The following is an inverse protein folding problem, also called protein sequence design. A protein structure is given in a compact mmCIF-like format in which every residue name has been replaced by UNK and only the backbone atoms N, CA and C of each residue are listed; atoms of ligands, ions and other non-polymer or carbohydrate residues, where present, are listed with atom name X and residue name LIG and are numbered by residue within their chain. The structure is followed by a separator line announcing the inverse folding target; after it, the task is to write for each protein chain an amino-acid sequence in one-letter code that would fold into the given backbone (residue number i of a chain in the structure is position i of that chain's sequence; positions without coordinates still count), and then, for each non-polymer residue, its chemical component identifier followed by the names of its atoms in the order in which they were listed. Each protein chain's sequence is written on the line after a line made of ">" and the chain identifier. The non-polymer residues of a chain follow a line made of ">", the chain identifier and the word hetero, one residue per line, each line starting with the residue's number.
data_IF_739606497918
#
_entry.id   IF_739606497918
#
_cell.length_a   1.000
_cell.length_b   1.000
_cell.length_c   1.000
_cell.angle_alpha   90.00
_cell.angle_beta   90.00
_cell.angle_gamma   90.00
#
_symmetry.space_group_name_H-M   'P 1'
#
loop_
_entity.id
_entity.type
_entity.pdbx_description
1 polymer ?
#
# COMPACT_ATOMS: atom_id res chain seq x y z
N UNK A 1 -19.73 3.84 17.48
CA UNK A 1 -18.88 5.51 16.69
C UNK A 1 -18.58 6.23 18.02
N UNK A 2 -17.17 6.30 18.33
CA UNK A 2 -16.85 7.38 19.00
C UNK A 2 -16.17 9.08 18.51
N UNK A 3 -16.69 9.63 19.71
CA UNK A 3 -15.91 11.47 19.37
C UNK A 3 -14.49 10.91 18.37
N UNK A 4 -13.68 10.17 18.91
CA UNK A 4 -12.12 10.02 18.29
C UNK A 4 -12.44 9.88 16.53
N UNK A 5 -13.00 8.92 16.71
CA UNK A 5 -13.22 8.48 15.23
C UNK A 5 -13.87 9.18 14.23
N UNK A 6 -14.65 9.94 14.79
CA UNK A 6 -15.62 11.13 13.74
C UNK A 6 -14.60 12.37 13.38
N UNK A 7 -13.17 12.27 14.80
CA UNK A 7 -12.56 13.58 14.51
C UNK A 7 -11.12 12.54 13.62
N UNK A 8 -10.68 11.60 13.55
CA UNK A 8 -9.79 11.36 12.47
C UNK A 8 -10.23 11.21 11.05
N UNK A 9 -11.47 10.93 10.71
CA UNK A 9 -12.20 10.61 9.75
C UNK A 9 -12.26 11.88 9.16
N UNK A 10 -12.49 13.48 9.90
CA UNK A 10 -12.48 14.39 9.01
C UNK A 10 -10.90 15.17 8.95
N UNK A 11 -10.19 14.84 9.74
CA UNK A 11 -8.82 15.29 10.06
C UNK A 11 -8.34 14.59 8.79
N UNK A 12 -8.56 13.32 7.91
CA UNK A 12 -8.20 12.96 6.82
C UNK A 12 -8.76 13.65 5.75
N UNK A 13 -10.03 13.80 5.73
CA UNK A 13 -10.59 14.66 4.92
C UNK A 13 -10.31 15.65 4.16
N UNK A 14 -9.44 16.65 5.27
CA UNK A 14 -8.82 17.36 5.51
C UNK A 14 -7.33 17.89 4.63
N UNK A 15 -6.50 16.69 4.88
CA UNK A 15 -5.40 16.19 4.42
C UNK A 15 -5.21 16.28 3.02
N UNK A 16 -6.49 15.06 2.62
CA UNK A 16 -6.85 14.91 1.55
C UNK A 16 -7.03 16.44 0.57
N UNK A 17 -8.08 16.73 1.39
CA UNK A 17 -8.39 18.25 0.22
C UNK A 17 -6.95 19.03 0.01
N UNK A 18 -5.99 19.14 0.98
CA UNK A 18 -4.70 19.76 1.35
C UNK A 18 -4.01 19.17 -0.03
N UNK A 19 -4.03 17.68 -0.21
CA UNK A 19 -3.10 17.39 -0.92
C UNK A 19 -3.60 17.47 -2.45
N UNK A 20 -4.81 17.33 -2.74
CA UNK A 20 -5.59 17.43 -4.24
C UNK A 20 -5.05 19.02 -4.45
N UNK A 21 -5.27 20.09 -3.43
CA UNK A 21 -5.33 21.23 -3.51
C UNK A 21 -3.64 21.76 -3.40
N UNK A 22 -2.81 20.97 -3.74
CA UNK A 22 -1.20 20.88 -3.89
C UNK A 22 -1.10 19.92 -5.56
N UNK A 23 -2.17 19.16 -6.14
CA UNK A 23 -1.87 18.71 -7.40
C UNK A 23 -1.10 17.42 -6.62
N UNK A 24 -0.79 16.68 -5.43
CA UNK A 24 -0.20 15.24 -5.30
C UNK A 24 -1.30 14.34 -6.18
N UNK A 25 -2.62 14.27 -6.44
CA UNK A 25 -3.26 13.21 -6.83
C UNK A 25 -2.79 13.27 -8.24
N UNK A 26 -1.84 14.28 -8.87
CA UNK A 26 -1.53 14.17 -10.52
C UNK A 26 -0.53 13.85 -10.40
N UNK A 27 0.06 13.07 -11.81
CA UNK A 27 1.54 12.96 -12.50
C UNK A 27 1.76 14.53 -12.79
N UNK A 28 2.69 15.30 -12.40
CA UNK A 28 3.32 16.64 -12.75
C UNK A 28 4.72 15.83 -13.40
N UNK A 29 4.85 16.56 -14.65
CA UNK A 29 5.62 15.74 -15.79
C UNK A 29 6.86 17.26 -15.79
N UNK A 30 6.24 18.83 -15.95
CA UNK A 30 7.41 19.72 -16.10
C UNK A 30 8.08 20.34 -15.29
N UNK A 31 9.39 20.94 -15.55
CA UNK A 31 10.76 21.75 -14.52
C UNK A 31 10.26 20.85 -13.09
N UNK A 32 9.76 20.12 -12.72
CA UNK A 32 10.41 19.09 -11.17
C UNK A 32 11.23 18.03 -11.50
N UNK A 33 12.20 18.33 -9.95
CA UNK A 33 13.10 17.34 -9.48
C UNK A 33 13.00 15.71 -9.12
N UNK A 34 13.57 15.01 -10.28
CA UNK A 34 12.85 13.68 -9.81
C UNK A 34 12.63 13.04 -8.22
N UNK A 35 13.49 13.36 -7.37
CA UNK A 35 13.49 13.62 -6.04
C UNK A 35 11.96 14.16 -5.33
N UNK A 36 11.70 14.94 -5.97
CA UNK A 36 10.59 15.52 -5.45
C UNK A 36 8.97 15.25 -6.07
N UNK A 37 8.98 14.85 -7.14
CA UNK A 37 8.50 13.91 -7.60
C UNK A 37 8.09 12.59 -7.10
N UNK A 38 9.11 11.70 -6.39
CA UNK A 38 9.34 10.80 -5.76
C UNK A 38 8.35 11.43 -4.54
N UNK A 39 8.83 11.94 -3.59
CA UNK A 39 8.51 12.43 -2.61
C UNK A 39 6.96 12.72 -2.97
N UNK A 40 6.53 13.63 -3.32
CA UNK A 40 4.72 13.94 -3.41
C UNK A 40 4.49 12.27 -4.16
N UNK A 41 4.53 11.95 -4.78
CA UNK A 41 3.74 10.07 -5.01
C UNK A 41 3.90 9.71 -3.22
N UNK A 42 4.94 9.76 -2.98
CA UNK A 42 4.51 9.08 -1.09
C UNK A 42 4.51 9.52 -0.61
N UNK A 43 4.01 10.23 -0.33
CA UNK A 43 2.82 11.83 0.42
C UNK A 43 1.38 11.14 0.35
N UNK A 44 1.19 11.18 -1.44
CA UNK A 44 -0.43 10.70 -2.25
C UNK A 44 -0.54 9.40 -1.74
N UNK A 45 0.60 8.36 -1.56
CA UNK A 45 0.47 7.24 -1.64
C UNK A 45 -0.05 6.87 -0.28
N UNK A 46 0.66 7.51 0.97
CA UNK A 46 0.78 7.28 2.30
C UNK A 46 -0.62 7.99 3.09
N UNK A 47 -1.20 8.83 2.15
CA UNK A 47 -2.70 9.52 2.41
C UNK A 47 -4.00 8.55 2.21
N UNK A 48 -3.52 7.80 0.70
CA UNK A 48 -4.66 6.48 0.23
C UNK A 48 -4.48 5.53 1.38
N UNK A 49 -3.17 4.66 1.46
CA UNK A 49 -3.29 4.15 2.66
C UNK A 49 -4.21 4.32 3.75
N UNK A 50 -4.07 5.61 4.78
CA UNK A 50 -4.65 5.61 5.03
C UNK A 50 -5.86 5.58 5.13
N UNK A 51 -7.24 6.41 3.84
CA UNK A 51 -7.78 6.41 3.93
C UNK A 51 -8.41 4.92 3.60
N UNK A 52 -7.99 4.55 3.12
CA UNK A 52 -8.48 2.94 3.11
C UNK A 52 -8.56 2.25 4.10
N UNK A 53 -7.38 1.87 5.40
CA UNK A 53 -7.81 1.80 6.39
C UNK A 53 -8.36 2.23 7.48
N UNK A 54 -8.43 3.34 7.49
CA UNK A 54 -9.55 4.82 8.38
C UNK A 54 -11.21 4.29 8.16
N UNK A 55 -11.32 4.26 6.29
CA UNK A 55 -12.59 3.79 6.16
C UNK A 55 -12.83 2.62 6.31
N UNK A 56 -11.82 1.44 6.49
CA UNK A 56 -12.42 0.14 6.56
C UNK A 56 -12.88 -0.10 8.36
N UNK A 57 -11.74 0.53 8.69
CA UNK A 57 -12.17 0.46 10.21
C UNK A 57 -13.37 1.30 10.95
N UNK A 58 -14.04 1.82 10.18
CA UNK A 58 -15.26 2.79 10.34
C UNK A 58 -16.08 2.13 9.88
N UNK A 59 -16.47 1.15 8.88
CA UNK A 59 -17.02 0.68 8.14
C UNK A 59 -18.00 1.48 7.15
N UNK A 60 -16.78 2.81 6.43
CA UNK A 60 -16.92 3.88 5.56
C UNK A 60 -16.63 3.46 4.22
N UNK A 61 -16.96 4.24 3.24
CA UNK A 61 -16.08 4.48 2.03
C UNK A 61 -14.82 5.29 2.21
N UNK A 62 -13.77 4.41 1.58
CA UNK A 62 -12.41 5.41 1.27
C UNK A 62 -12.80 6.80 0.48
N UNK A 63 -12.43 7.86 1.18
CA UNK A 63 -12.85 9.25 0.33
C UNK A 63 -11.74 9.62 -0.68
N UNK A 64 -10.78 8.40 -0.77
CA UNK A 64 -10.32 8.60 -2.39
C UNK A 64 -10.50 7.33 -3.15
N UNK A 65 -11.39 7.80 -4.20
CA UNK A 65 -12.44 6.47 -5.10
C UNK A 65 -11.02 5.90 -6.41
N UNK A 66 -10.90 4.96 -6.46
CA UNK A 66 -10.00 4.22 -7.59
C UNK A 66 -10.72 5.07 -9.17
N UNK A 67 -8.83 5.76 -10.07
CA UNK A 67 -9.77 6.66 -11.05
C UNK A 67 -9.81 7.67 -10.66
N UNK A 68 -10.04 8.68 -9.69
CA UNK A 68 -10.07 9.63 -9.26
C UNK A 68 -8.48 10.46 -8.85
N UNK A 69 -7.52 9.90 -9.61
CA UNK A 69 -6.42 10.23 -9.30
C UNK A 69 -4.77 9.59 -10.50
N UNK A 70 -4.52 10.25 -11.26
CA UNK A 70 -3.31 9.59 -11.56
C UNK A 70 -1.89 9.82 -11.65
N UNK A 71 -1.50 9.90 -9.86
CA UNK A 71 -0.45 9.48 -9.12
C UNK A 71 -0.09 7.83 -9.61
N UNK A 72 0.98 7.89 -9.85
CA UNK A 72 1.79 6.68 -9.88
C UNK A 72 2.33 6.16 -8.85
N UNK A 73 2.55 4.62 -8.74
CA UNK A 73 2.46 3.99 -7.38
C UNK A 73 3.94 4.61 -7.41
N UNK A 74 4.60 4.62 -5.88
CA UNK A 74 5.79 4.63 -5.58
C UNK A 74 7.09 4.00 -5.80
N UNK A 75 8.38 4.57 -6.39
CA UNK A 75 9.35 3.67 -7.18
C UNK A 75 10.11 2.78 -5.98
N UNK A 76 10.40 1.93 -5.63
CA UNK A 76 11.66 1.23 -5.10
C UNK A 76 12.40 1.72 -5.06
N UNK A 77 13.54 2.88 -4.29
CA UNK A 77 14.69 3.49 -4.24
C UNK A 77 15.59 2.94 -3.48
N UNK A 78 16.99 3.10 -3.36
CA UNK A 78 18.16 3.41 -2.38
C UNK A 78 17.64 4.53 -1.61
N UNK A 79 17.83 4.62 -0.49
CA UNK A 79 17.56 5.37 0.12
C UNK A 79 18.67 6.19 0.71
N UNK A 80 20.02 5.41 0.88
CA UNK A 80 21.29 6.16 1.31
C UNK A 80 21.43 6.69 0.10
N UNK A 81 21.36 7.06 -0.98
CA UNK A 81 22.16 7.87 -2.00
C UNK A 81 20.88 8.59 -2.54
N UNK A 82 19.49 8.35 -2.43
CA UNK A 82 18.27 9.13 -3.14
C UNK A 82 18.21 10.31 -2.08
N UNK A 83 18.39 11.58 -3.09
CA UNK A 83 18.21 12.79 -2.54
C UNK A 83 18.05 13.93 -3.73
N UNK A 84 17.93 15.02 -3.27
CA UNK A 84 17.37 16.40 -4.01
C UNK A 84 18.08 16.36 -5.40
N UNK A 85 19.32 16.35 -5.12
CA UNK A 85 20.18 15.91 -6.24
C UNK A 85 20.65 15.20 -7.21
N UNK A 86 19.50 14.50 -6.90
CA UNK A 86 19.52 12.78 -8.10
C UNK A 86 18.40 13.13 -9.26
N UNK A 87 19.26 12.56 -10.06
CA UNK A 87 18.95 12.75 -11.43
C UNK A 87 18.23 11.75 -11.83
N UNK A 88 18.01 10.36 -10.93
CA UNK A 88 17.13 9.10 -11.62
C UNK A 88 17.44 8.56 -10.45
N UNK A 89 16.24 8.00 -10.36
CA UNK A 89 15.68 7.06 -8.88
C UNK A 89 16.90 5.59 -9.23
N UNK A 90 17.54 5.59 -7.79
CA UNK A 90 18.67 4.56 -7.56
C UNK A 90 18.07 3.54 -7.16
N UNK A 91 18.41 2.82 -8.07
CA UNK A 91 17.75 0.43 -7.47
C UNK A 91 18.89 0.28 -5.79
N UNK A 92 17.84 0.24 -5.17
CA UNK A 92 18.45 -0.90 -3.75
C UNK A 92 19.18 -1.88 -4.54
N UNK A 93 20.38 -2.33 -3.85
CA UNK A 93 21.24 -2.91 -3.59
C UNK A 93 20.58 -4.31 -2.87
N UNK A 94 21.04 -5.66 -3.90
CA UNK A 94 20.13 -6.88 -3.84
C UNK A 94 20.47 -7.26 -2.33
N UNK A 95 21.65 -6.63 -1.41
CA UNK A 95 22.07 -6.87 -0.18
C UNK A 95 21.55 -5.89 0.67
N UNK A 96 20.75 -5.49 0.47
CA UNK A 96 20.15 -3.70 1.31
C UNK A 96 18.92 -5.02 2.49
N UNK A 97 19.10 -4.91 3.51
CA UNK A 97 18.42 -5.96 4.50
C UNK A 97 17.47 -4.74 5.17
N UNK A 98 16.55 -4.30 4.29
CA UNK A 98 14.74 -3.99 4.10
C UNK A 98 15.23 -2.92 4.29
N UNK A 99 16.14 -1.72 4.94
CA UNK A 99 15.73 -0.31 4.90
C UNK A 99 16.07 0.49 3.83
N UNK A 100 15.30 0.10 2.82
CA UNK A 100 14.20 0.81 1.76
C UNK A 100 12.81 0.84 1.40
N UNK A 101 12.47 1.58 0.21
CA UNK A 101 11.02 1.88 0.00
C UNK A 101 10.76 0.24 -0.34
N UNK A 102 11.37 -0.41 -0.12
CA UNK A 102 10.89 -1.39 -0.76
C UNK A 102 9.33 -2.50 -0.33
N UNK A 103 9.34 -2.41 1.20
CA UNK A 103 8.42 -2.71 2.09
C UNK A 103 7.14 -1.78 1.52
N UNK A 104 7.38 -0.16 1.55
CA UNK A 104 6.48 0.76 1.14
C UNK A 104 5.84 0.29 -0.41
N UNK A 105 6.39 0.02 -0.99
CA UNK A 105 6.42 0.02 -2.52
C UNK A 105 5.30 -1.27 -2.69
N UNK A 106 5.66 -2.26 -2.04
CA UNK A 106 5.38 -3.33 -1.87
C UNK A 106 3.88 -3.40 -1.48
N UNK A 107 3.60 -2.57 -0.41
CA UNK A 107 2.53 -2.16 0.24
C UNK A 107 1.46 -1.52 -0.97
N UNK A 108 2.02 -0.76 -1.11
CA UNK A 108 1.26 0.11 -2.25
C UNK A 108 0.95 -0.34 -3.38
N UNK A 109 0.93 -1.50 -4.06
CA UNK A 109 1.12 -2.81 -5.05
C UNK A 109 -0.21 -3.56 -4.77
N UNK A 110 -0.38 -3.53 -3.25
CA UNK A 110 -1.16 -4.56 -2.13
C UNK A 110 -2.47 -3.75 -2.34
N UNK A 111 -2.28 -2.32 -1.93
CA UNK A 111 -3.17 -1.45 -2.41
C UNK A 111 -3.95 -1.55 -3.43
N UNK A 112 -3.68 -1.60 -4.18
CA UNK A 112 -3.90 -1.30 -5.79
C UNK A 112 -5.20 -2.30 -5.72
N UNK A 113 -5.10 -3.75 -5.68
CA UNK A 113 -5.72 -5.12 -5.27
C UNK A 113 -6.53 -4.50 -4.46
N UNK A 114 -6.77 -4.52 -3.42
CA UNK A 114 -7.43 -4.10 -2.14
C UNK A 114 -8.49 -2.73 -2.75
N UNK A 115 -8.10 -1.72 -2.94
CA UNK A 115 -8.84 -0.84 -3.80
C UNK A 115 -9.84 -1.17 -5.13
N UNK A 116 -9.55 -2.06 -6.05
CA UNK A 116 -10.66 -3.23 -7.03
C UNK A 116 -11.55 -3.57 -6.29
N UNK A 117 -11.15 -4.61 -5.57
CA UNK A 117 -13.01 -4.92 -4.05
C UNK A 117 -13.43 -3.75 -3.79
N UNK A 118 -13.08 -3.42 -3.57
CA UNK A 118 -13.75 -1.91 -2.49
C UNK A 118 -14.62 -0.91 -3.27
N UNK A 119 -13.79 -1.29 -4.60
CA UNK A 119 -15.26 -0.49 -5.55
C UNK A 119 -15.76 -1.03 -6.31
N UNK A 120 -15.58 -2.58 -6.37
CA UNK A 120 -16.75 -3.52 -7.06
C UNK A 120 -17.74 -4.19 -6.05
N UNK A 121 -17.39 -4.03 -5.01
CA UNK A 121 -18.12 -3.94 -3.82
C UNK A 121 -19.33 -2.97 -3.52
N UNK A 122 -19.07 -1.52 -4.17
CA UNK A 122 -20.15 -0.43 -4.16
C UNK A 122 -20.89 -0.66 -5.36
N UNK A 123 -20.37 -0.64 -6.05
CA UNK A 123 -21.48 -0.82 -7.95
C UNK A 123 -22.47 -2.28 -7.87
N UNK A 124 -21.98 -3.44 -8.13
CA UNK A 124 -22.81 -4.26 -8.29
C UNK A 124 -22.79 -5.77 -7.57
N UNK A 125 -21.31 -5.48 -6.96
CA UNK A 125 -21.32 -6.62 -5.92
C UNK A 125 -19.90 -7.44 -6.43
N UNK A 126 -19.65 -8.42 -5.63
CA UNK A 126 -18.53 -9.24 -6.06
C UNK A 126 -18.66 -10.62 -6.85
N UNK A 127 -18.53 -10.56 -8.07
CA UNK A 127 -18.57 -11.84 -8.93
C UNK A 127 -17.42 -12.44 -8.63
N UNK A 128 -18.01 -13.89 -9.21
CA UNK A 128 -17.22 -15.25 -8.50
C UNK A 128 -15.70 -15.06 -9.80
N UNK A 129 -16.40 -14.41 -10.92
CA UNK A 129 -15.19 -14.41 -11.95
C UNK A 129 -13.69 -13.53 -11.53
N UNK A 130 -14.65 -12.11 -11.27
CA UNK A 130 -13.91 -11.48 -10.55
C UNK A 130 -12.92 -11.68 -9.08
N UNK A 131 -13.55 -12.31 -8.41
CA UNK A 131 -12.87 -12.84 -7.30
C UNK A 131 -11.84 -13.71 -7.74
N UNK A 132 -11.60 -14.89 -8.46
CA UNK A 132 -10.94 -15.26 -9.25
C UNK A 132 -9.81 -14.93 -9.75
N UNK A 133 -9.94 -13.40 -10.24
CA UNK A 133 -9.29 -12.63 -11.06
C UNK A 133 -8.24 -11.64 -10.03
N UNK A 134 -8.81 -11.47 -8.87
CA UNK A 134 -8.14 -10.77 -7.58
C UNK A 134 -7.42 -11.86 -7.17
N UNK A 135 -7.68 -13.13 -6.98
CA UNK A 135 -6.90 -14.24 -5.68
C UNK A 135 -5.63 -14.46 -6.77
N UNK A 136 -5.55 -14.50 -8.29
CA UNK A 136 -4.75 -14.50 -9.27
C UNK A 136 -3.71 -13.29 -8.79
N UNK A 137 -4.37 -12.36 -8.97
CA UNK A 137 -3.34 -10.74 -8.73
C UNK A 137 -2.79 -10.61 -7.77
N UNK A 138 -3.47 -11.23 -6.46
CA UNK A 138 -2.77 -11.30 -5.36
C UNK A 138 -1.44 -12.55 -4.91
N UNK A 139 -2.16 -13.41 -5.89
CA UNK A 139 -1.42 -14.75 -5.72
C UNK A 139 0.38 -14.49 -6.07
N UNK A 140 0.01 -13.52 -7.88
CA UNK A 140 0.99 -13.39 -8.38
C UNK A 140 2.36 -11.82 -7.80
N UNK A 141 1.05 -10.96 -6.92
CA UNK A 141 2.01 -9.95 -5.97
C UNK A 141 3.07 -10.69 -4.68
N UNK A 142 2.53 -12.00 -4.16
CA UNK A 142 2.76 -12.88 -3.38
C UNK A 142 4.09 -13.54 -3.73
N UNK A 143 3.84 -14.03 -4.54
CA UNK A 143 5.25 -14.84 -5.54
C UNK A 143 6.30 -13.81 -5.97
N UNK A 144 5.76 -12.11 -6.20
CA UNK A 144 7.13 -11.19 -6.69
C UNK A 144 7.50 -10.39 -5.56
N UNK A 145 7.18 -10.97 -4.49
CA UNK A 145 7.54 -10.41 -3.24
C UNK A 145 9.13 -10.52 -2.96
N UNK A 146 9.98 -9.61 -2.36
CA UNK A 146 11.41 -9.76 -1.93
C UNK A 146 11.48 -11.11 -0.99
N UNK A 147 12.41 -11.92 -1.31
CA UNK A 147 12.81 -12.96 -0.02
C UNK A 147 12.54 -12.54 1.14
N UNK A 148 13.21 -11.27 1.47
CA UNK A 148 12.91 -11.25 3.22
C UNK A 148 11.44 -10.42 3.42
N UNK A 149 10.31 -10.61 2.69
CA UNK A 149 8.92 -10.13 3.42
C UNK A 149 8.50 -11.71 2.97
N UNK A 150 8.80 -13.01 2.65
CA UNK A 150 8.64 -14.35 2.18
C UNK A 150 8.77 -14.74 3.79
N UNK A 151 7.24 -15.21 4.08
CA UNK A 151 7.01 -16.22 5.60
C UNK A 151 6.79 -17.25 5.08
N UNK A 152 7.37 -18.19 5.61
CA UNK A 152 7.19 -19.93 5.45
C UNK A 152 5.94 -19.90 6.58
N UNK A 153 4.93 -19.86 6.58
CA UNK A 153 3.89 -20.24 7.76
C UNK A 153 3.30 -21.99 7.98
N UNK A 154 4.64 -22.81 7.38
CA UNK A 154 4.17 -24.00 7.49
C UNK A 154 5.51 -24.68 8.73
N UNK A 155 6.37 -23.52 8.58
CA UNK A 155 7.38 -23.72 9.87
C UNK A 155 7.27 -23.84 10.94
N UNK A 156 7.84 -24.34 12.04
CA UNK A 156 7.21 -24.53 13.59
C UNK A 156 7.30 -22.81 13.98
N UNK A 157 6.60 -22.91 15.11
CA UNK A 157 6.69 -20.88 15.33
C UNK A 157 7.79 -21.10 16.28
N UNK A 158 8.60 -22.35 16.78
CA UNK A 158 9.57 -22.60 17.89
C UNK A 158 10.93 -22.21 17.01
N UNK A 159 11.16 -22.61 15.56
CA UNK A 159 11.81 -22.44 14.36
C UNK A 159 11.74 -20.80 13.69
N UNK A 160 10.34 -20.12 13.68
CA UNK A 160 10.43 -18.92 12.57
C UNK A 160 10.25 -17.59 14.05
N UNK A 161 9.37 -18.10 15.30
CA UNK A 161 9.63 -17.08 16.20
C UNK A 161 10.71 -16.24 17.03
N UNK A 162 11.03 -15.58 15.67
CA UNK A 162 11.97 -14.06 15.78
C UNK A 162 12.30 -14.16 17.52
N UNK A 163 14.04 -14.73 17.88
CA UNK A 163 14.13 -14.91 19.43
C UNK A 163 14.91 -12.92 19.36
N UNK A 164 14.96 -12.39 18.10
CA UNK A 164 15.50 -11.39 18.20
C UNK A 164 14.12 -10.53 17.12
N UNK A 165 13.19 -10.00 17.29
CA UNK A 165 12.39 -9.14 16.29
C UNK A 165 13.06 -8.11 15.47
N UNK A 166 13.06 -8.35 14.05
CA UNK A 166 13.62 -6.92 13.38
C UNK A 166 12.55 -6.05 12.91
N UNK A 167 12.58 -5.19 12.22
CA UNK A 167 11.79 -4.35 11.78
C UNK A 167 11.25 -5.31 10.15
N UNK A 168 12.06 -5.47 9.54
CA UNK A 168 11.85 -6.31 8.29
C UNK A 168 10.82 -7.55 8.61
N UNK A 169 10.88 -8.07 9.76
CA UNK A 169 9.69 -9.32 10.04
C UNK A 169 8.38 -8.60 10.72
N UNK A 170 8.18 -7.27 11.10
CA UNK A 170 6.90 -6.69 11.18
C UNK A 170 6.06 -6.18 10.69
N UNK A 171 7.08 -6.22 9.13
CA UNK A 171 7.07 -5.48 7.69
C UNK A 171 6.32 -6.37 7.43
N UNK A 172 7.10 -7.66 7.14
CA UNK A 172 6.61 -9.07 6.30
C UNK A 172 5.41 -9.21 6.91
N UNK A 173 5.03 -9.18 8.32
CA UNK A 173 4.14 -9.70 8.87
C UNK A 173 2.99 -8.51 8.55
N UNK A 174 2.86 -7.43 8.86
CA UNK A 174 2.14 -6.33 8.20
C UNK A 174 1.29 -6.66 6.40
N UNK A 175 2.28 -6.81 5.81
CA UNK A 175 2.13 -7.44 4.29
C UNK A 175 1.02 -8.93 4.00
N UNK A 176 1.79 -9.64 5.17
CA UNK A 176 0.61 -10.89 4.89
C UNK A 176 -0.14 -10.56 5.99
N UNK A 177 -0.90 -10.38 6.68
CA UNK A 177 -1.53 -9.97 7.78
C UNK A 177 -2.86 -9.27 6.22
N UNK A 178 -2.46 -8.14 5.86
CA UNK A 178 -2.61 -7.26 4.82
C UNK A 178 -3.28 -8.19 3.88
N UNK A 179 -2.77 -9.18 3.24
CA UNK A 179 -3.30 -9.98 2.48
C UNK A 179 -4.38 -10.96 2.48
N UNK A 180 -4.11 -11.62 3.51
CA UNK A 180 -5.14 -12.86 3.86
C UNK A 180 -6.37 -12.38 4.50
N UNK A 181 -6.29 -10.69 5.10
CA UNK A 181 -7.73 -10.24 5.34
C UNK A 181 -8.09 -9.59 4.03
N UNK A 182 -7.70 -9.38 3.35
CA UNK A 182 -8.53 -9.04 1.83
C UNK A 182 -8.87 -10.60 1.03
N UNK A 183 -8.02 -11.37 1.40
CA UNK A 183 -8.46 -12.59 1.04
C UNK A 183 -9.61 -13.19 1.21
N UNK A 184 -9.73 -13.36 2.64
CA UNK A 184 -11.04 -13.66 3.68
C UNK A 184 -12.53 -12.77 3.35
N UNK A 185 -12.26 -11.58 3.10
CA UNK A 185 -13.32 -10.17 2.37
C UNK A 185 -13.25 -10.75 1.40
N UNK A 186 -12.57 -11.14 0.30
CA UNK A 186 -12.41 -11.49 -1.26
C UNK A 186 -13.91 -12.58 -1.17
N UNK A 187 -13.95 -13.89 -0.53
CA UNK A 187 -14.61 -14.91 -0.38
C UNK A 187 -15.41 -14.56 0.51
N UNK A 188 -15.95 -14.00 1.32
CA UNK A 188 -16.86 -14.11 2.26
C UNK A 188 -18.31 -13.86 1.54
N UNK A 189 -18.62 -13.44 0.81
CA UNK A 189 -19.93 -13.65 -0.38
C UNK A 189 -20.46 -14.85 -1.14
N UNK A 190 -19.28 -15.88 -1.41
CA UNK A 190 -19.55 -17.11 -1.67
C UNK A 190 -19.30 -18.44 -0.43
#
# INVERSE_FOLDING_TARGET
>A
MTVVEQTIYKELGKCVSVARGMGLDLEEDEGMGIWEKEMRRRVWWQLMMFDQQISENMGRLPIIPPGTYACKPPSEADESVFGPTATAIPKPPETAKGYNTTYFASKCQLLTIIKTLSFAQLEEGVTLELARQLDARLSNWRTALPAQYKIDFREKPEDTMFPDLDIVDVQACDLHIMANVFLLRLWLPF
#
